data_IF_772095926881
#
_entry.id   IF_772095926881
#
_cell.length_a   1.000
_cell.length_b   1.000
_cell.length_c   1.000
_cell.angle_alpha   90.00
_cell.angle_beta   90.00
_cell.angle_gamma   90.00
#
_symmetry.space_group_name_H-M   'P 1'
#
loop_
_entity.id
_entity.type
_entity.pdbx_description
1 polymer ?
#
# COMPACT_ATOMS: atom_id res chain seq x y z
N UNK A 1 0.37 2.45 19.25
CA UNK A 1 0.92 2.73 19.75
C UNK A 1 2.19 2.66 18.18
N UNK A 2 2.90 3.93 17.81
CA UNK A 2 3.66 4.09 17.06
C UNK A 2 4.97 5.13 17.48
N UNK A 3 5.91 3.78 18.16
CA UNK A 3 7.61 4.49 18.60
C UNK A 3 8.49 4.90 17.57
N UNK A 4 8.50 6.30 16.90
CA UNK A 4 9.23 6.57 15.82
C UNK A 4 10.22 7.21 16.42
N UNK A 5 11.67 6.57 16.23
CA UNK A 5 12.52 7.03 16.80
C UNK A 5 13.72 7.49 15.37
N UNK A 6 13.81 8.57 15.52
CA UNK A 6 14.75 9.09 14.33
C UNK A 6 16.12 9.43 14.60
N UNK A 7 17.29 8.72 14.49
CA UNK A 7 18.72 8.67 14.28
C UNK A 7 19.02 9.38 13.39
N UNK A 8 19.99 10.49 13.86
CA UNK A 8 20.67 11.38 12.89
C UNK A 8 21.77 11.82 13.67
N UNK A 9 22.63 12.58 12.74
CA UNK A 9 24.42 12.89 13.99
C UNK A 9 23.77 13.65 14.91
N UNK A 10 22.95 13.97 15.42
CA UNK A 10 22.69 14.67 16.43
C UNK A 10 21.21 13.70 17.73
N UNK A 11 21.18 12.55 16.89
CA UNK A 11 20.02 11.84 17.56
C UNK A 11 18.59 12.18 18.32
N UNK A 12 18.28 12.83 17.20
CA UNK A 12 16.67 13.19 17.51
C UNK A 12 16.34 12.39 18.01
N UNK A 13 15.15 12.40 18.86
CA UNK A 13 14.28 11.51 19.38
C UNK A 13 12.98 12.02 19.86
N UNK A 14 11.75 11.34 19.44
CA UNK A 14 10.90 12.12 19.75
C UNK A 14 9.48 10.45 19.98
N UNK A 15 8.63 10.85 21.11
CA UNK A 15 8.19 9.70 21.14
C UNK A 15 6.43 10.34 21.30
N UNK A 16 5.61 9.57 20.37
CA UNK A 16 4.01 10.27 20.48
C UNK A 16 3.54 8.62 20.07
N UNK A 17 2.09 8.71 20.16
CA UNK A 17 0.76 8.49 20.16
C UNK A 17 -0.08 9.02 18.80
N UNK A 18 -0.10 8.01 17.65
CA UNK A 18 -0.66 8.36 16.58
C UNK A 18 -2.40 7.08 16.49
N UNK A 19 -3.54 7.69 15.75
CA UNK A 19 -4.54 7.11 15.94
C UNK A 19 -4.64 7.06 14.20
N UNK A 20 -5.20 6.20 13.51
CA UNK A 20 -5.51 5.68 12.34
C UNK A 20 -7.08 4.78 12.09
N UNK A 21 -7.72 5.55 11.45
CA UNK A 21 -9.06 5.08 11.08
C UNK A 21 -9.47 4.86 9.52
N UNK A 22 -9.59 3.57 9.08
CA UNK A 22 -9.84 3.29 7.84
C UNK A 22 -11.62 2.50 7.64
N UNK A 23 -12.02 3.32 6.31
CA UNK A 23 -13.11 2.79 6.13
C UNK A 23 -13.11 2.66 4.31
N UNK A 24 -14.20 1.44 4.34
CA UNK A 24 -14.03 1.49 2.57
C UNK A 24 -15.00 0.43 2.30
N UNK A 25 -15.16 0.35 1.05
CA UNK A 25 -15.89 -0.48 0.21
C UNK A 25 -15.35 -0.97 -1.13
N UNK A 26 -16.25 -2.07 -1.39
CA UNK A 26 -14.93 -2.72 -2.51
C UNK A 26 -15.90 -3.63 -3.28
N UNK A 27 -16.00 -3.55 -4.67
CA UNK A 27 -16.76 -4.59 -5.18
C UNK A 27 -16.21 -5.58 -6.13
N UNK A 28 -16.32 -6.72 -6.00
CA UNK A 28 -15.44 -7.64 -7.12
C UNK A 28 -16.09 -8.20 -7.91
N UNK A 29 -15.75 -8.52 -9.58
CA UNK A 29 -16.53 -8.95 -10.12
C UNK A 29 -15.80 -10.29 -11.01
N UNK A 30 -16.13 -11.30 -10.81
CA UNK A 30 -15.49 -12.81 -10.53
C UNK A 30 -16.25 -13.27 -11.98
N UNK A 31 -14.92 -13.27 -13.64
CA UNK A 31 -15.36 -13.94 -14.80
C UNK A 31 -15.09 -15.08 -14.60
N UNK A 32 -15.28 -16.49 -14.88
CA UNK A 32 -14.57 -17.91 -15.11
C UNK A 32 -14.89 -18.52 -16.49
N UNK A 33 -13.59 -18.57 -17.11
CA UNK A 33 -13.32 -19.15 -18.72
C UNK A 33 -13.05 -20.02 -18.40
N UNK A 34 -13.66 -21.22 -18.88
CA UNK A 34 -12.77 -22.63 -19.41
C UNK A 34 -12.06 -22.59 -20.59
N UNK A 35 -10.77 -22.81 -20.67
CA UNK A 35 -10.20 -22.53 -21.89
C UNK A 35 -10.35 -24.44 -22.49
N UNK A 36 -10.29 -25.05 -21.98
CA UNK A 36 -10.09 -26.50 -22.37
C UNK A 36 -9.46 -27.68 -20.81
N UNK A 37 -9.66 -28.27 -21.19
CA UNK A 37 -9.75 -29.69 -19.83
C UNK A 37 -8.40 -29.25 -19.30
N UNK A 38 -7.45 -28.83 -19.54
CA UNK A 38 -6.50 -28.12 -18.76
C UNK A 38 -5.74 -26.86 -17.94
N UNK A 39 -6.91 -25.63 -18.72
CA UNK A 39 -6.59 -24.71 -18.61
C UNK A 39 -8.10 -24.08 -18.45
N UNK A 40 -7.77 -23.48 -17.29
CA UNK A 40 -9.12 -22.32 -16.53
C UNK A 40 -8.78 -21.08 -15.84
N UNK A 41 -9.32 -19.84 -16.98
CA UNK A 41 -8.83 -18.62 -16.21
C UNK A 41 -10.27 -17.85 -15.39
N UNK A 42 -9.60 -17.61 -14.73
CA UNK A 42 -10.39 -16.43 -13.86
C UNK A 42 -10.10 -15.61 -13.90
N UNK A 43 -10.47 -13.80 -14.11
CA UNK A 43 -11.01 -13.04 -14.40
C UNK A 43 -11.47 -12.30 -12.79
N UNK A 44 -10.77 -11.93 -12.28
CA UNK A 44 -11.49 -10.58 -11.07
C UNK A 44 -10.92 -8.97 -11.68
N UNK A 45 -12.29 -8.13 -11.37
CA UNK A 45 -12.31 -7.55 -11.41
C UNK A 45 -12.56 -6.36 -10.51
N UNK A 46 -11.97 -5.73 -9.83
CA UNK A 46 -11.75 -5.34 -8.30
C UNK A 46 -12.33 -3.27 -8.62
N UNK A 47 -12.91 -3.18 -7.98
CA UNK A 47 -13.31 -1.18 -7.83
C UNK A 47 -13.51 -0.94 -5.95
N UNK A 48 -12.86 -0.30 -5.50
CA UNK A 48 -12.97 0.18 -4.57
C UNK A 48 -12.83 1.72 -4.11
N UNK A 49 -13.37 1.92 -2.90
CA UNK A 49 -13.14 3.27 -2.77
C UNK A 49 -12.93 3.08 -1.02
N UNK A 50 -11.61 3.90 -0.86
CA UNK A 50 -11.45 3.74 1.06
C UNK A 50 -11.32 5.37 1.20
N UNK A 51 -11.90 5.56 2.34
CA UNK A 51 -11.44 7.06 3.26
C UNK A 51 -10.78 6.01 4.55
N UNK A 52 -9.81 7.12 4.82
CA UNK A 52 -8.47 7.10 6.06
C UNK A 52 -8.40 8.68 6.30
N UNK A 53 -8.24 8.47 7.73
CA UNK A 53 -7.89 9.53 8.87
C UNK A 53 -7.01 9.33 9.77
N UNK A 54 -6.42 9.78 9.71
CA UNK A 54 -5.33 9.68 10.76
C UNK A 54 -4.92 11.35 11.65
N UNK A 55 -4.39 10.95 12.94
CA UNK A 55 -4.30 11.61 13.91
C UNK A 55 -2.82 11.78 14.54
N UNK A 56 -2.29 12.99 14.27
CA UNK A 56 -0.51 12.79 14.47
C UNK A 56 -0.49 14.18 15.84
N UNK A 57 -0.60 14.15 17.44
CA UNK A 57 -1.02 14.71 18.05
C UNK A 57 0.54 15.85 18.05
N UNK A 58 0.41 16.74 18.50
CA UNK A 58 1.40 17.60 18.40
C UNK A 58 2.63 16.88 19.26
N UNK A 59 4.08 17.17 19.01
CA UNK A 59 5.09 16.42 19.92
C UNK A 59 6.82 17.57 19.91
N UNK A 60 6.97 17.30 20.49
CA UNK A 60 9.01 17.55 20.64
C UNK A 60 9.79 17.13 20.64
N UNK A 61 10.42 16.85 19.68
CA UNK A 61 11.72 16.46 19.20
C UNK A 61 13.18 16.56 20.45
N UNK A 62 14.02 15.66 20.79
CA UNK A 62 14.89 16.16 21.95
C UNK A 62 16.10 17.03 21.43
N UNK A 63 15.75 17.81 19.98
CA UNK A 63 16.87 18.83 19.74
C UNK A 63 15.99 20.38 19.18
N UNK A 64 15.11 20.58 20.23
CA UNK A 64 14.49 22.41 20.03
C UNK A 64 13.37 21.57 18.73
N UNK A 65 13.35 21.12 18.17
CA UNK A 65 11.82 20.56 16.82
C UNK A 65 10.67 20.52 17.52
N UNK A 66 9.91 21.17 17.85
CA UNK A 66 8.30 21.33 17.99
C UNK A 66 7.44 21.14 16.30
N UNK A 67 6.47 19.81 16.74
CA UNK A 67 5.69 19.79 15.42
C UNK A 67 4.18 19.99 15.70
N UNK A 68 3.21 20.74 15.16
CA UNK A 68 2.34 21.09 15.49
C UNK A 68 1.42 19.44 15.44
N UNK A 69 -0.30 19.78 16.24
CA UNK A 69 -0.83 18.59 15.36
C UNK A 69 -1.37 18.49 14.20
N UNK A 70 -1.48 17.28 13.42
CA UNK A 70 -1.90 16.97 12.49
C UNK A 70 -3.01 15.98 12.21
N UNK A 71 -3.91 16.28 11.72
CA UNK A 71 -5.34 15.40 11.09
C UNK A 71 -5.39 15.26 9.80
N UNK A 72 -4.55 14.28 9.10
CA UNK A 72 -5.10 13.93 7.74
C UNK A 72 -6.22 13.20 7.56
N UNK A 73 -6.54 13.80 6.23
CA UNK A 73 -8.44 12.98 5.60
C UNK A 73 -7.80 12.55 4.26
N UNK A 74 -7.57 11.18 3.61
CA UNK A 74 -7.71 10.95 2.46
C UNK A 74 -8.31 10.06 1.78
N UNK A 75 -9.08 10.07 0.20
CA UNK A 75 -9.90 9.41 -0.38
C UNK A 75 -8.90 8.70 -1.52
N UNK A 76 -9.14 6.95 -1.16
CA UNK A 76 -8.56 6.48 -2.70
C UNK A 76 -9.98 6.06 -3.37
N UNK A 77 -9.46 6.04 -4.46
CA UNK A 77 -10.46 4.89 -5.38
C UNK A 77 -8.91 4.13 -6.33
N UNK A 78 -9.65 2.77 -6.41
CA UNK A 78 -9.54 1.89 -7.39
C UNK A 78 -9.66 1.12 -7.92
N UNK A 79 -9.39 0.71 -9.71
CA UNK A 79 -10.06 -0.08 -10.23
C UNK A 79 -8.21 -1.28 -10.58
N UNK A 80 -8.97 -2.56 -10.37
CA UNK A 80 -8.05 -3.12 -10.54
C UNK A 80 -8.70 -4.76 -11.42
N UNK A 81 -7.58 -5.24 -12.14
CA UNK A 81 -7.67 -6.81 -12.98
C UNK A 81 -6.72 -7.69 -12.74
N UNK A 82 -7.25 -8.56 -12.54
CA UNK A 82 -6.30 -10.09 -11.96
C UNK A 82 -7.12 -11.52 -12.99
N UNK A 83 -6.37 -11.68 -13.66
CA UNK A 83 -6.23 -12.82 -14.21
C UNK A 83 -5.36 -14.04 -13.38
N UNK A 84 -6.04 -15.00 -12.67
CA UNK A 84 -5.47 -16.26 -12.54
C UNK A 84 -5.69 -17.39 -13.14
N UNK A 85 -4.76 -18.20 -13.96
CA UNK A 85 -4.74 -19.24 -14.96
C UNK A 85 -4.17 -20.33 -14.11
N UNK A 86 -5.37 -21.60 -14.00
CA UNK A 86 -4.96 -22.52 -13.59
C UNK A 86 -4.53 -23.43 -14.94
N UNK A 87 -3.52 -24.06 -14.41
CA UNK A 87 -2.45 -24.88 -15.85
C UNK A 87 -2.49 -26.20 -15.26
N UNK A 88 -3.52 -27.17 -15.32
CA UNK A 88 -3.49 -28.33 -14.97
C UNK A 88 -3.59 -28.47 -13.63
N UNK A 89 -3.92 -29.40 -12.39
CA UNK A 89 -3.57 -29.55 -11.28
C UNK A 89 -2.98 -28.49 -10.25
N UNK A 90 -1.76 -28.40 -10.78
CA UNK A 90 -0.27 -28.23 -9.95
C UNK A 90 0.17 -26.98 -10.07
N UNK A 91 -0.26 -25.49 -10.90
CA UNK A 91 0.05 -24.60 -11.89
C UNK A 91 -0.48 -23.63 -11.48
N UNK A 92 -0.59 -22.33 -11.10
CA UNK A 92 -1.38 -20.91 -11.08
C UNK A 92 -0.47 -20.12 -11.41
N UNK A 93 -0.78 -19.25 -12.34
CA UNK A 93 -0.11 -18.38 -12.89
C UNK A 93 -1.05 -17.25 -12.52
N UNK A 94 -0.45 -15.90 -11.76
CA UNK A 94 -1.25 -14.77 -11.84
C UNK A 94 -0.66 -13.64 -12.72
N UNK A 95 -1.22 -12.53 -13.05
CA UNK A 95 -1.45 -11.32 -13.92
C UNK A 95 -1.99 -10.57 -13.21
N UNK A 96 -2.30 -9.34 -12.87
CA UNK A 96 -2.89 -8.22 -12.40
C UNK A 96 -2.02 -7.08 -12.55
N UNK A 97 -3.28 -5.60 -12.42
CA UNK A 97 -2.71 -4.53 -12.81
C UNK A 97 -3.72 -3.50 -12.04
N UNK A 98 -3.50 -2.73 -11.58
CA UNK A 98 -4.33 -1.52 -10.56
C UNK A 98 -4.10 -0.33 -10.91
N UNK A 99 -4.80 0.28 -10.94
CA UNK A 99 -4.59 1.80 -11.20
C UNK A 99 -5.62 2.74 -9.72
N UNK A 100 -4.83 3.01 -9.49
CA UNK A 100 -5.09 4.35 -7.91
C UNK A 100 -5.32 6.01 -8.02
N UNK A 101 -5.88 6.00 -7.46
CA UNK A 101 -5.86 7.79 -7.50
C UNK A 101 -6.34 8.13 -5.78
N UNK A 102 -5.09 8.93 -5.39
CA UNK A 102 -5.40 9.54 -3.95
C UNK A 102 -5.11 10.55 -3.90
N UNK A 103 -6.14 11.28 -3.14
CA UNK A 103 -7.07 12.93 -3.22
C UNK A 103 -6.14 12.79 -1.31
N UNK A 104 -5.61 13.46 -1.16
CA UNK A 104 -5.29 14.25 0.28
C UNK A 104 -6.70 15.63 0.69
N UNK A 105 -7.66 16.02 1.89
CA UNK A 105 -8.45 16.44 1.39
C UNK A 105 -8.61 17.52 2.77
N UNK A 106 -7.81 16.99 3.80
CA UNK A 106 -7.17 17.48 5.14
C UNK A 106 -5.81 17.17 5.25
N UNK A 107 -5.69 18.21 5.94
CA UNK A 107 -4.17 18.03 7.08
C UNK A 107 -2.88 17.93 6.23
N UNK A 108 -2.85 18.49 5.20
CA UNK A 108 -1.71 18.77 4.32
C UNK A 108 -0.56 19.44 4.29
N UNK A 109 -0.69 20.57 5.66
CA UNK A 109 0.17 21.35 6.08
C UNK A 109 0.69 20.95 7.30
N UNK A 110 1.74 20.86 7.63
CA UNK A 110 2.38 20.44 9.37
C UNK A 110 3.04 21.70 9.32
N UNK A 111 3.31 22.48 10.52
CA UNK A 111 4.02 23.46 10.72
C UNK A 111 4.69 22.78 11.61
N UNK A 112 6.31 23.24 11.86
CA UNK A 112 7.50 22.99 12.78
C UNK A 112 8.10 24.61 13.28
N UNK A 113 8.02 24.55 14.69
CA UNK A 113 9.42 25.37 15.30
C UNK A 113 10.56 24.62 15.16
N UNK A 114 11.72 25.70 15.14
CA UNK A 114 13.22 25.24 15.59
C UNK A 114 12.95 26.87 16.22
N UNK A 115 13.36 26.40 17.98
CA UNK A 115 13.75 27.66 19.12
C UNK A 115 12.89 28.83 18.33
N UNK A 116 11.43 28.87 18.73
CA UNK A 116 10.35 29.86 17.96
C UNK A 116 10.41 30.23 16.76
N UNK A 117 11.37 29.77 15.76
CA UNK A 117 11.23 30.27 14.37
C UNK A 117 10.12 28.70 13.69
N UNK A 118 8.88 29.52 12.96
CA UNK A 118 7.88 28.56 12.95
C UNK A 118 8.22 28.48 11.26
N UNK A 119 8.51 27.34 10.36
CA UNK A 119 8.35 27.13 9.50
C UNK A 119 7.31 26.38 9.03
N UNK A 120 6.84 26.66 7.89
CA UNK A 120 5.16 26.41 7.34
C UNK A 120 5.66 25.30 6.39
N UNK A 121 5.26 24.18 6.56
CA UNK A 121 5.75 23.11 5.82
C UNK A 121 4.87 22.44 5.08
N UNK A 122 4.87 23.26 3.70
CA UNK A 122 3.50 22.75 2.70
C UNK A 122 4.05 21.25 2.20
N UNK A 123 3.00 20.26 2.22
CA UNK A 123 3.52 19.01 1.37
C UNK A 123 3.17 19.25 -0.03
N UNK A 124 2.85 20.22 -0.39
CA UNK A 124 2.41 20.70 -1.86
C UNK A 124 1.10 19.56 -2.79
N UNK A 125 1.30 18.63 -2.58
CA UNK A 125 0.74 17.33 -3.32
C UNK A 125 -0.36 17.03 -2.84
N UNK A 126 -1.68 17.40 -3.61
CA UNK A 126 -3.20 16.76 -3.12
C UNK A 126 -3.50 15.98 -3.45
N UNK A 127 -2.66 15.25 -4.82
CA UNK A 127 -2.96 13.95 -5.09
C UNK A 127 -2.38 13.14 -5.30
N UNK A 128 -2.69 11.98 -5.70
CA UNK A 128 -1.35 10.57 -6.42
C UNK A 128 -2.45 9.85 -7.02
N UNK A 129 -1.72 10.03 -8.28
CA UNK A 129 -1.79 8.63 -9.21
C UNK A 129 -0.90 7.32 -9.60
N UNK A 130 -1.15 6.01 -9.41
CA UNK A 130 -0.27 4.82 -9.31
C UNK A 130 -1.14 4.16 -10.28
N UNK A 131 0.14 3.13 -10.76
CA UNK A 131 -0.10 2.29 -11.56
C UNK A 131 0.64 1.29 -10.99
N UNK A 132 -0.05 0.01 -10.68
CA UNK A 132 0.70 -1.27 -9.93
C UNK A 132 0.55 -2.36 -10.92
N UNK A 133 1.42 -3.16 -10.68
CA UNK A 133 1.43 -4.47 -11.59
C UNK A 133 2.15 -6.02 -10.36
N UNK A 134 1.90 -6.65 -10.58
CA UNK A 134 2.00 -8.25 -9.92
C UNK A 134 1.68 -9.06 -11.03
N UNK A 135 2.95 -9.96 -10.84
CA UNK A 135 3.00 -11.48 -11.48
C UNK A 135 3.11 -12.52 -10.53
N UNK A 136 2.78 -13.24 -10.56
CA UNK A 136 3.29 -14.42 -9.57
C UNK A 136 3.46 -15.72 -10.23
N UNK A 137 3.76 -17.01 -10.02
CA UNK A 137 3.56 -18.30 -10.57
C UNK A 137 3.88 -19.12 -9.01
N UNK A 138 2.98 -20.25 -8.96
CA UNK A 138 2.62 -20.83 -7.66
C UNK A 138 2.75 -22.24 -8.65
N UNK A 139 3.59 -23.30 -7.62
CA UNK A 139 3.63 -24.98 -7.88
C UNK A 139 3.15 -25.48 -7.10
N UNK A 140 2.06 -26.49 -7.04
CA UNK A 140 1.80 -27.40 -5.92
C UNK A 140 2.51 -28.58 -5.84
N UNK A 141 3.38 -28.81 -4.86
CA UNK A 141 4.73 -29.63 -4.24
C UNK A 141 3.42 -30.95 -3.41
N UNK A 142 2.41 -30.75 -3.02
CA UNK A 142 1.50 -31.81 -2.75
C UNK A 142 0.42 -31.01 -2.03
N UNK A 143 -0.39 -31.94 -1.54
CA UNK A 143 -1.57 -31.54 -0.79
C UNK A 143 -1.69 -30.16 0.28
N UNK A 144 -0.55 -30.14 0.58
CA UNK A 144 -0.31 -29.22 2.01
C UNK A 144 0.55 -28.43 1.58
N UNK A 145 1.92 -28.13 0.73
CA UNK A 145 2.61 -27.09 -0.05
C UNK A 145 2.64 -27.14 -1.21
N UNK A 146 3.10 -25.74 -1.53
CA UNK A 146 3.43 -25.27 -2.56
C UNK A 146 4.59 -24.22 -2.35
N UNK A 147 5.61 -24.42 -4.13
CA UNK A 147 6.04 -22.98 -4.05
C UNK A 147 5.65 -22.18 -4.89
N UNK A 148 6.14 -21.31 -4.74
CA UNK A 148 5.99 -19.63 -5.07
C UNK A 148 6.70 -18.90 -6.04
N UNK A 149 6.52 -18.28 -6.90
CA UNK A 149 7.69 -17.04 -7.20
C UNK A 149 6.52 -15.92 -7.31
N UNK A 150 6.79 -14.33 -6.56
CA UNK A 150 6.21 -12.99 -7.15
C UNK A 150 7.00 -11.89 -7.27
N UNK A 151 6.36 -11.15 -8.52
CA UNK A 151 7.16 -10.08 -8.36
C UNK A 151 5.54 -8.65 -8.71
N UNK A 152 6.05 -7.70 -8.07
CA UNK A 152 5.46 -6.46 -8.17
C UNK A 152 5.86 -5.16 -8.54
N UNK A 153 5.68 -4.42 -8.93
CA UNK A 153 5.70 -2.78 -9.05
C UNK A 153 4.77 -1.96 -9.41
N UNK A 154 5.43 -0.58 -8.70
CA UNK A 154 4.55 0.43 -8.88
C UNK A 154 5.18 1.29 -9.43
N UNK A 155 4.55 2.64 -10.19
CA UNK A 155 4.53 3.44 -10.37
C UNK A 155 3.99 5.02 -9.89
N UNK A 156 4.21 5.53 -9.62
CA UNK A 156 3.43 7.11 -9.09
C UNK A 156 3.73 8.32 -9.83
N UNK A 157 2.69 9.08 -9.86
CA UNK A 157 2.80 10.54 -10.67
C UNK A 157 3.80 11.40 -9.27
N UNK A 158 4.40 11.00 -8.14
CA UNK A 158 4.75 11.50 -7.16
C UNK A 158 5.36 10.88 -6.54
N UNK A 159 5.75 9.59 -6.87
CA UNK A 159 6.76 8.71 -6.41
C UNK A 159 7.64 7.82 -7.40
N UNK A 160 8.85 7.73 -7.06
CA UNK A 160 9.85 7.49 -7.85
C UNK A 160 9.04 5.75 -8.12
N UNK A 161 9.78 4.99 -9.12
CA UNK A 161 9.62 3.38 -9.22
C UNK A 161 9.86 2.72 -8.28
N UNK A 162 8.63 1.84 -7.61
CA UNK A 162 9.19 0.46 -6.80
C UNK A 162 9.24 -0.70 -7.43
N UNK A 163 10.03 -2.03 -7.22
CA UNK A 163 10.14 -3.15 -7.38
C UNK A 163 10.95 -3.46 -6.53
N UNK A 164 9.61 -4.75 -6.53
CA UNK A 164 9.67 -5.89 -5.36
C UNK A 164 9.55 -7.17 -5.93
N UNK A 165 10.31 -8.61 -5.15
CA UNK A 165 10.15 -10.04 -5.55
C UNK A 165 9.70 -10.34 -4.62
N UNK A 166 9.51 -12.09 -4.19
CA UNK A 166 9.35 -12.98 -3.21
C UNK A 166 9.95 -14.37 -3.60
N UNK A 167 10.22 -15.22 -3.29
CA UNK A 167 10.31 -17.30 -3.82
C UNK A 167 10.01 -17.05 -2.01
N UNK A 168 9.53 -18.47 -2.39
CA UNK A 168 9.13 -19.27 -0.88
C UNK A 168 8.39 -20.59 -0.87
N UNK A 169 8.41 -21.25 0.19
CA UNK A 169 7.25 -22.74 0.11
C UNK A 169 6.41 -22.08 1.26
N UNK A 170 5.30 -22.24 0.60
CA UNK A 170 4.32 -22.62 2.16
C UNK A 170 3.78 -23.79 2.12
N UNK A 171 3.51 -23.90 3.40
CA UNK A 171 3.32 -25.18 4.10
C UNK A 171 2.30 -25.49 4.86
N UNK A 172 0.62 -25.97 5.01
CA UNK A 172 -0.41 -25.75 5.77
C UNK A 172 -0.55 -27.62 6.77
N UNK A 173 -0.38 -26.91 7.59
CA UNK A 173 -0.20 -28.00 8.98
C UNK A 173 -1.50 -28.54 9.56
#
# INVERSE_FOLDING_TARGET
>A
LTNVTITGLLNPSANYESAEAITGMSFTHTYDQKVNESVNNIWDTDLGLTFSFSHTPSYSESLFFSWEERNLAQLSIHIGEQLTSMLGDKMQFRLGGELEHRSVFAGKNQDHALNAVTVDFNSGTFYENSISMNTGFDYALGDHSKAYIQFNGRVSDQTAFSLGGSVGINIVF
#
